data_IF_824944940841
#
_entry.id   IF_824944940841
#
_cell.length_a   1.000
_cell.length_b   1.000
_cell.length_c   1.000
_cell.angle_alpha   90.00
_cell.angle_beta   90.00
_cell.angle_gamma   90.00
#
_symmetry.space_group_name_H-M   'P 1'
#
loop_
_entity.id
_entity.type
_entity.pdbx_description
1 polymer ?
#
# COMPACT_ATOMS: atom_id res chain seq x y z
N UNK A 1 2.54 5.41 7.77
CA UNK A 1 1.16 5.69 8.53
C UNK A 1 1.76 5.15 10.34
N UNK A 2 1.59 5.61 11.21
CA UNK A 2 2.13 4.95 12.66
C UNK A 2 1.04 3.71 12.79
N UNK A 3 1.18 3.09 12.83
CA UNK A 3 0.70 1.55 13.27
C UNK A 3 1.04 0.60 14.70
N UNK A 4 -0.10 0.43 15.24
CA UNK A 4 0.19 -0.61 16.51
C UNK A 4 1.65 -1.30 16.45
N UNK A 5 2.56 -1.80 17.14
CA UNK A 5 2.58 -1.01 18.65
C UNK A 5 2.89 0.95 18.32
N UNK A 6 1.84 1.85 19.00
CA UNK A 6 2.01 3.32 18.71
C UNK A 6 2.88 3.42 20.02
N UNK A 7 4.30 4.42 19.70
CA UNK A 7 5.28 4.47 20.57
C UNK A 7 5.11 5.83 21.33
N UNK A 8 5.14 6.43 22.47
CA UNK A 8 5.14 7.73 22.16
C UNK A 8 6.25 8.38 23.19
N UNK A 9 6.85 9.65 23.62
CA UNK A 9 8.04 9.82 24.70
C UNK A 9 6.89 10.28 25.86
N UNK A 10 7.79 10.67 26.76
CA UNK A 10 7.08 11.06 28.06
C UNK A 10 6.15 12.21 28.21
N UNK A 11 6.34 13.23 26.79
CA UNK A 11 5.52 14.26 27.12
C UNK A 11 4.27 13.90 25.63
N UNK A 12 4.11 12.72 25.33
CA UNK A 12 2.96 12.44 24.56
C UNK A 12 3.11 12.25 23.50
N UNK A 13 4.37 12.75 22.52
CA UNK A 13 4.40 12.76 20.93
C UNK A 13 5.46 11.53 20.62
N UNK A 14 4.10 11.33 19.11
CA UNK A 14 4.06 9.61 19.02
C UNK A 14 5.73 9.29 18.00
N UNK A 15 5.98 8.72 18.20
CA UNK A 15 7.22 7.63 17.38
C UNK A 15 6.84 6.34 17.02
N UNK A 16 7.27 6.17 15.65
CA UNK A 16 7.21 5.05 15.22
C UNK A 16 7.88 3.79 16.06
N UNK A 17 7.53 2.47 15.57
CA UNK A 17 8.37 1.37 15.65
C UNK A 17 10.00 1.56 15.61
N UNK A 18 9.53 1.63 14.27
CA UNK A 18 10.77 1.96 13.10
C UNK A 18 11.82 3.14 13.24
N UNK A 19 11.04 3.47 13.73
CA UNK A 19 11.66 5.09 14.38
C UNK A 19 12.62 5.03 15.71
N UNK A 20 11.38 4.55 16.22
CA UNK A 20 12.55 4.54 18.00
C UNK A 20 13.72 4.17 17.73
N UNK A 21 14.45 2.59 17.62
CA UNK A 21 15.75 2.05 17.41
C UNK A 21 16.48 3.14 16.89
N UNK A 22 16.58 4.14 16.18
CA UNK A 22 17.02 5.15 15.70
C UNK A 22 17.53 6.39 16.19
N UNK A 23 16.30 6.82 17.56
CA UNK A 23 16.58 7.88 18.49
C UNK A 23 16.58 7.82 19.59
N UNK A 24 17.50 8.76 20.18
CA UNK A 24 18.29 8.82 21.14
C UNK A 24 17.25 9.49 22.47
N UNK A 25 16.65 10.72 21.47
CA UNK A 25 15.23 11.49 22.54
C UNK A 25 14.49 11.66 21.16
N UNK A 26 13.31 12.23 22.17
CA UNK A 26 12.35 12.56 21.19
C UNK A 26 12.45 13.81 19.91
N UNK A 27 12.24 14.00 18.62
CA UNK A 27 12.62 14.22 17.91
C UNK A 27 11.82 15.63 18.20
N UNK A 28 10.51 16.02 18.85
CA UNK A 28 9.97 17.22 18.91
C UNK A 28 10.46 17.66 20.29
N UNK A 29 10.38 17.26 21.61
CA UNK A 29 10.46 17.93 22.84
C UNK A 29 11.70 17.73 23.07
N UNK A 30 12.43 16.78 22.50
CA UNK A 30 13.88 16.45 23.11
C UNK A 30 13.76 15.77 24.64
N UNK A 31 13.09 15.30 24.59
CA UNK A 31 13.01 14.74 26.00
C UNK A 31 13.38 13.26 25.77
N UNK A 32 12.79 12.39 26.95
CA UNK A 32 13.51 10.88 26.86
C UNK A 32 12.53 10.00 26.22
N UNK A 33 12.89 9.33 25.25
CA UNK A 33 12.43 8.09 24.47
C UNK A 33 12.17 6.95 25.23
N UNK A 34 11.00 7.31 26.17
CA UNK A 34 10.69 5.26 26.93
C UNK A 34 10.49 3.94 26.09
N UNK A 35 9.76 3.71 26.48
CA UNK A 35 8.85 2.33 25.69
C UNK A 35 7.89 2.31 26.19
N UNK A 36 7.14 3.63 26.09
CA UNK A 36 5.34 4.11 26.25
C UNK A 36 4.87 3.63 25.19
N UNK A 37 3.92 2.88 25.49
CA UNK A 37 3.02 2.55 24.13
C UNK A 37 1.67 3.50 24.48
N UNK A 38 0.63 3.84 23.66
CA UNK A 38 -0.21 4.74 23.22
C UNK A 38 -1.36 4.18 23.20
N UNK A 39 -1.86 3.59 23.96
CA UNK A 39 -2.91 2.73 24.00
C UNK A 39 -4.30 2.95 23.34
N UNK A 40 -4.79 4.23 24.01
CA UNK A 40 -5.37 5.01 23.01
C UNK A 40 -5.50 5.11 21.53
N UNK A 41 -4.80 5.65 21.40
CA UNK A 41 -4.28 5.79 19.84
C UNK A 41 -4.13 4.62 19.15
N UNK A 42 -3.34 2.90 19.60
CA UNK A 42 -3.51 1.96 18.99
C UNK A 42 -5.15 1.57 18.86
N UNK A 43 -6.10 2.09 19.62
CA UNK A 43 -7.60 1.89 19.55
C UNK A 43 -8.11 2.34 18.54
N UNK A 44 -7.97 3.69 18.65
CA UNK A 44 -7.85 4.69 17.59
C UNK A 44 -7.82 3.73 15.83
N UNK A 45 -6.10 3.61 15.91
CA UNK A 45 -5.69 3.14 14.71
C UNK A 45 -6.33 1.61 14.10
N UNK A 46 -7.57 0.83 15.17
CA UNK A 46 -7.85 -0.04 15.09
C UNK A 46 -9.13 -0.09 14.54
N UNK A 47 -9.81 1.47 14.16
CA UNK A 47 -11.05 1.98 13.54
C UNK A 47 -10.97 2.92 12.35
N UNK A 48 -10.01 3.46 12.33
CA UNK A 48 -9.36 4.06 11.10
C UNK A 48 -9.07 3.42 9.70
N UNK A 49 -10.39 3.84 8.52
CA UNK A 49 -9.93 3.14 7.13
C UNK A 49 -9.21 3.75 6.45
N UNK A 50 -8.46 2.72 5.79
CA UNK A 50 -7.68 3.65 4.33
C UNK A 50 -8.51 3.60 3.20
N UNK A 51 -8.32 4.67 2.27
CA UNK A 51 -8.45 4.13 1.14
C UNK A 51 -7.32 2.77 0.43
N UNK A 52 -7.88 2.35 -0.78
CA UNK A 52 -7.24 1.24 -1.57
C UNK A 52 -5.83 2.17 -1.82
N UNK A 53 -5.07 1.27 -2.29
CA UNK A 53 -3.73 2.07 -3.30
C UNK A 53 -4.36 1.91 -4.79
N UNK A 54 -5.71 1.41 -4.81
CA UNK A 54 -6.17 1.35 -6.55
C UNK A 54 -7.44 2.04 -6.17
N UNK A 55 -7.75 3.19 -5.56
CA UNK A 55 -8.70 4.16 -5.57
C UNK A 55 -8.52 4.84 -7.15
N UNK A 56 -7.62 5.14 -7.69
CA UNK A 56 -6.92 5.54 -8.73
C UNK A 56 -7.68 5.01 -10.27
N UNK A 57 -7.96 3.37 -9.84
CA UNK A 57 -7.77 2.98 -10.72
C UNK A 57 -9.74 2.73 -10.71
N UNK A 58 -10.25 3.23 -9.66
CA UNK A 58 -11.69 2.92 -9.66
C UNK A 58 -12.63 2.33 -7.80
N UNK A 59 -11.14 1.85 -7.25
CA UNK A 59 -11.75 1.10 -5.89
C UNK A 59 -12.15 2.40 -5.08
N UNK A 60 -13.40 1.95 -4.47
CA UNK A 60 -13.70 2.77 -3.57
C UNK A 60 -13.76 2.45 -2.09
N UNK A 61 -13.69 0.94 -2.18
CA UNK A 61 -12.75 0.65 -0.90
C UNK A 61 -12.42 1.06 0.42
N UNK A 62 -13.43 1.32 1.33
CA UNK A 62 -12.13 2.28 2.54
C UNK A 62 -12.17 0.99 3.92
N UNK A 63 -10.90 0.50 3.89
CA UNK A 63 -10.43 -0.64 4.39
C UNK A 63 -9.79 -0.41 6.16
N UNK A 64 -9.72 -1.11 7.26
CA UNK A 64 -8.67 -1.10 7.87
C UNK A 64 -7.37 -1.53 7.75
N UNK A 65 -6.14 -1.40 8.41
CA UNK A 65 -4.81 -1.31 8.23
C UNK A 65 -4.76 -2.60 8.19
N UNK A 66 -5.14 -4.12 8.66
CA UNK A 66 -5.29 -5.22 9.10
C UNK A 66 -5.74 -5.82 7.86
N UNK A 67 -6.82 -5.63 6.93
CA UNK A 67 -7.20 -6.15 6.15
C UNK A 67 -7.44 -5.55 4.44
N UNK A 68 -6.56 -4.17 4.73
CA UNK A 68 -6.07 -3.79 3.56
C UNK A 68 -5.23 -4.04 2.51
N UNK A 69 -3.83 -5.44 3.28
CA UNK A 69 -3.10 -6.02 2.41
C UNK A 69 -4.07 -6.74 1.77
N UNK A 70 -4.33 -7.75 2.40
CA UNK A 70 -5.37 -8.65 1.47
C UNK A 70 -6.48 -8.34 0.82
N UNK A 71 -6.87 -7.14 0.66
CA UNK A 71 -8.02 -6.75 0.08
C UNK A 71 -7.07 -6.43 -1.10
N UNK A 72 -5.90 -5.53 -0.82
CA UNK A 72 -5.02 -5.00 -2.17
C UNK A 72 -4.46 -5.86 -3.06
N UNK A 73 -4.40 -7.20 -2.78
CA UNK A 73 -3.32 -8.44 -3.63
C UNK A 73 -4.88 -9.15 -4.38
N UNK A 74 -5.82 -9.27 -4.33
CA UNK A 74 -7.17 -9.50 -4.59
C UNK A 74 -8.23 -8.66 -5.21
N UNK A 75 -7.77 -7.18 -5.66
CA UNK A 75 -8.28 -6.28 -5.64
C UNK A 75 -8.60 -6.13 -7.25
N UNK A 76 -10.20 -6.21 -7.59
CA UNK A 76 -10.93 -6.26 -9.03
C UNK A 76 -9.56 -5.21 -9.66
N UNK A 77 -9.97 -3.67 -9.22
CA UNK A 77 -9.04 -2.67 -9.67
C UNK A 77 -8.17 -2.21 -9.36
N UNK A 78 -6.98 -4.05 -9.50
CA UNK A 78 -5.51 -3.88 -9.75
C UNK A 78 -5.24 -3.86 -10.91
N UNK A 79 -4.26 -2.76 -11.17
CA UNK A 79 -3.94 -2.89 -12.54
C UNK A 79 -2.73 -3.95 -13.06
N UNK A 80 -3.35 -4.36 -14.35
CA UNK A 80 -2.75 -5.70 -15.44
C UNK A 80 -1.09 -4.65 -15.53
N UNK A 81 -0.23 -5.73 -15.35
CA UNK A 81 1.08 -5.51 -16.17
C UNK A 81 1.15 -5.81 -17.41
N UNK A 82 1.75 -5.08 -18.47
CA UNK A 82 1.57 -6.14 -19.92
C UNK A 82 2.39 -7.40 -19.67
N UNK A 83 1.72 -8.55 -20.63
CA UNK A 83 2.05 -10.02 -20.49
C UNK A 83 2.95 -10.28 -21.54
N UNK A 84 3.62 -8.99 -21.89
CA UNK A 84 4.64 -9.65 -23.21
C UNK A 84 6.15 -10.33 -22.67
N UNK A 85 6.85 -11.28 -22.54
CA UNK A 85 7.93 -11.81 -21.90
C UNK A 85 8.83 -11.04 -23.01
N UNK A 86 9.89 -10.82 -21.98
CA UNK A 86 11.13 -10.24 -22.81
C UNK A 86 11.20 -8.65 -23.07
N UNK A 87 9.80 -7.66 -22.96
CA UNK A 87 10.23 -6.36 -23.52
C UNK A 87 9.81 -5.85 -22.13
N UNK A 88 10.71 -4.59 -22.06
CA UNK A 88 11.37 -3.29 -21.11
C UNK A 88 9.60 -2.93 -21.11
N UNK A 89 8.88 -3.24 -21.11
CA UNK A 89 7.09 -2.81 -21.14
C UNK A 89 6.98 -2.35 -19.64
N UNK A 90 6.90 -1.18 -19.53
CA UNK A 90 5.90 -0.60 -17.98
C UNK A 90 4.97 -0.53 -17.80
N UNK A 91 4.39 -0.36 -19.18
CA UNK A 91 2.85 -0.32 -18.99
C UNK A 91 2.01 -1.22 -17.97
N UNK A 92 1.02 -0.49 -17.41
CA UNK A 92 0.22 -0.89 -16.32
C UNK A 92 -1.09 -0.35 -16.40
N UNK A 93 -2.25 -0.78 -16.57
CA UNK A 93 -3.32 -0.62 -16.36
C UNK A 93 -5.09 -1.72 -16.30
N UNK A 94 -6.08 -1.01 -16.35
CA UNK A 94 -7.10 -1.84 -16.31
C UNK A 94 -7.42 -3.22 -17.75
N UNK A 95 -7.67 -4.61 -17.10
CA UNK A 95 -7.58 -5.44 -18.12
C UNK A 95 -8.00 -5.04 -19.54
N UNK A 96 -9.40 -4.23 -19.20
CA UNK A 96 -9.92 -3.73 -21.07
C UNK A 96 -9.03 -2.78 -21.81
N UNK A 97 -7.76 -2.33 -20.80
CA UNK A 97 -7.00 -1.90 -21.68
C UNK A 97 -5.87 -2.38 -22.08
N UNK A 98 -5.60 -3.98 -21.90
CA UNK A 98 -4.43 -4.63 -21.82
C UNK A 98 -4.19 -4.69 -23.58
N UNK A 99 -5.62 -5.66 -23.96
CA UNK A 99 -5.62 -5.62 -25.58
C UNK A 99 -5.07 -4.45 -26.49
N UNK A 100 -5.77 -3.17 -26.40
CA UNK A 100 -5.37 -2.45 -26.69
C UNK A 100 -4.24 -1.89 -26.46
N UNK A 101 -3.58 -1.79 -25.64
CA UNK A 101 -2.08 -1.80 -25.49
C UNK A 101 -1.01 -3.09 -26.07
N UNK A 102 -1.36 -3.83 -26.18
CA UNK A 102 -0.84 -4.81 -27.24
C UNK A 102 -1.15 -4.76 -28.77
N UNK A 103 -2.10 -4.51 -29.03
CA UNK A 103 -1.86 -4.31 -30.06
C UNK A 103 -1.47 -2.62 -30.52
N UNK A 104 -1.17 -1.90 -29.66
CA UNK A 104 -0.99 -0.74 -30.67
C UNK A 104 0.56 -0.75 -30.26
N UNK A 105 1.64 -1.16 -28.74
CA UNK A 105 2.97 -1.54 -28.33
C UNK A 105 3.74 -2.25 -28.54
N UNK A 106 2.69 -3.23 -28.83
CA UNK A 106 3.49 -4.92 -29.31
C UNK A 106 2.70 -5.59 -30.73
N UNK A 107 2.75 -4.63 -31.67
CA UNK A 107 2.02 -5.35 -32.83
C UNK A 107 2.59 -6.31 -33.95
N UNK A 108 3.60 -7.29 -33.12
CA UNK A 108 4.43 -8.45 -33.55
C UNK A 108 3.60 -9.78 -32.53
N UNK A 109 2.92 -9.47 -31.76
CA UNK A 109 2.19 -10.20 -30.72
C UNK A 109 1.26 -10.67 -31.41
N UNK A 110 0.64 -11.44 -32.52
CA UNK A 110 -0.62 -11.70 -33.16
C UNK A 110 -1.05 -13.23 -32.19
N UNK A 111 -2.12 -13.38 -31.61
CA UNK A 111 -2.77 -13.93 -30.89
C UNK A 111 -2.50 -15.46 -30.72
N UNK A 112 -1.94 -16.14 -29.85
CA UNK A 112 -1.88 -17.64 -29.10
C UNK A 112 -3.62 -17.62 -28.54
N UNK A 113 -4.28 -17.98 -29.74
CA UNK A 113 -5.28 -18.56 -29.72
C UNK A 113 -5.12 -19.66 -28.86
N UNK A 114 -6.07 -19.39 -27.48
CA UNK A 114 -6.07 -20.69 -26.33
C UNK A 114 -6.37 -21.59 -26.92
N UNK A 115 -5.58 -23.10 -27.43
CA UNK A 115 -5.95 -24.14 -27.37
C UNK A 115 -6.76 -25.15 -25.75
N UNK A 116 -7.39 -25.38 -26.18
CA UNK A 116 -8.30 -25.58 -24.93
C UNK A 116 -8.23 -27.00 -24.07
#
# INVERSE_FOLDING_TARGET
YVLPPILQCQSGHLVCSSCRSKLTCCPTCRGSLGNIRNLAMEKVASNVKFPCKHSNYGCTASLIYTDKADHEETCEFRPYLCPCPGAACKWQGALELVMPHLMMSHKSITTLQGEQ
#
